data_IF_200790611263
#
_entry.id   IF_200790611263
#
_cell.length_a   1.000
_cell.length_b   1.000
_cell.length_c   1.000
_cell.angle_alpha   90.00
_cell.angle_beta   90.00
_cell.angle_gamma   90.00
#
_symmetry.space_group_name_H-M   'P 1'
#
loop_
_entity.id
_entity.type
_entity.pdbx_description
1 polymer ?
#
# COMPACT_ATOMS: atom_id res chain seq x y z
N UNK A 1 5.48 -10.43 -0.83
CA UNK A 1 6.47 -10.88 -0.18
C UNK A 1 6.80 -9.91 0.66
N UNK A 2 6.60 -10.11 1.65
CA UNK A 2 6.89 -8.91 3.13
C UNK A 2 8.41 -9.70 3.92
N UNK A 3 8.93 -8.70 4.28
CA UNK A 3 10.40 -9.45 4.91
C UNK A 3 10.31 -8.41 6.04
N UNK A 4 9.46 -9.83 6.93
CA UNK A 4 9.50 -9.65 8.30
C UNK A 4 10.43 -9.33 9.37
N UNK A 5 11.74 -8.78 9.13
CA UNK A 5 12.84 -8.48 9.79
C UNK A 5 13.70 -9.74 10.14
N UNK A 6 12.61 -10.75 10.42
CA UNK A 6 13.22 -12.11 10.85
C UNK A 6 14.57 -12.81 9.81
N UNK A 7 15.66 -12.25 10.06
CA UNK A 7 16.84 -12.64 9.17
C UNK A 7 17.86 -12.31 9.73
N UNK A 8 18.94 -12.89 9.38
CA UNK A 8 20.85 -11.76 9.59
C UNK A 8 21.18 -11.74 7.78
N UNK A 9 21.84 -10.45 7.63
CA UNK A 9 22.09 -10.04 6.59
C UNK A 9 23.57 -9.08 6.71
N UNK A 10 24.39 -9.98 5.77
CA UNK A 10 25.73 -8.87 5.99
C UNK A 10 25.79 -7.22 6.11
N UNK A 11 26.28 -6.67 7.00
CA UNK A 11 26.27 -5.09 7.28
C UNK A 11 26.31 -4.42 5.64
N UNK A 12 27.42 -4.40 5.13
CA UNK A 12 27.27 -4.22 3.87
C UNK A 12 26.65 -4.18 3.06
N UNK A 13 25.65 -4.89 2.85
CA UNK A 13 24.03 -4.43 1.99
C UNK A 13 23.34 -3.34 2.11
N UNK A 14 23.79 -2.98 3.45
CA UNK A 14 22.49 -1.59 4.11
C UNK A 14 23.41 -0.38 3.55
N UNK A 15 23.98 -0.47 2.30
CA UNK A 15 25.31 0.68 1.60
C UNK A 15 23.86 1.50 0.71
N UNK A 16 23.39 3.12 1.49
CA UNK A 16 22.24 3.78 1.61
C UNK A 16 20.80 3.13 1.47
N UNK A 17 20.40 1.81 2.27
CA UNK A 17 19.42 1.69 2.18
C UNK A 17 18.75 1.28 4.10
N UNK A 18 17.40 2.27 4.30
CA UNK A 18 17.26 2.48 5.45
C UNK A 18 15.54 2.22 5.58
N UNK A 19 15.20 2.04 6.65
CA UNK A 19 13.61 1.75 6.67
C UNK A 19 12.78 3.42 6.17
N UNK A 20 11.73 2.90 5.26
CA UNK A 20 11.00 4.89 5.24
C UNK A 20 10.42 4.90 6.49
N UNK A 21 10.23 5.84 7.08
CA UNK A 21 9.75 5.77 8.70
C UNK A 21 8.35 6.04 8.13
N UNK A 22 7.76 6.64 7.51
CA UNK A 22 6.17 7.39 7.70
C UNK A 22 5.39 6.64 6.55
N UNK A 23 5.86 5.56 6.29
CA UNK A 23 4.80 4.07 5.38
C UNK A 23 4.58 3.14 6.33
N UNK A 24 3.67 2.64 6.22
CA UNK A 24 3.46 1.37 6.62
C UNK A 24 3.73 -0.20 5.99
N UNK A 25 4.68 -0.98 6.18
CA UNK A 25 4.74 -2.30 5.29
C UNK A 25 6.60 -1.81 5.01
N UNK A 26 7.16 -1.03 5.41
CA UNK A 26 8.66 -0.32 5.15
C UNK A 26 9.70 -1.32 4.77
N UNK A 27 8.88 -2.23 5.58
CA UNK A 27 9.88 -3.44 5.76
C UNK A 27 9.83 -4.64 4.06
N UNK A 28 9.11 -3.84 3.68
CA UNK A 28 8.69 -4.31 1.86
C UNK A 28 9.85 -3.92 0.97
N UNK A 29 9.69 -2.59 0.83
CA UNK A 29 10.63 -2.02 -0.17
C UNK A 29 12.19 -2.37 0.65
N UNK A 30 12.58 -2.09 1.40
CA UNK A 30 13.50 -2.43 2.42
C UNK A 30 14.18 -4.05 1.78
N UNK A 31 13.28 -4.70 2.21
CA UNK A 31 13.42 -6.46 1.94
C UNK A 31 13.28 -7.08 0.40
N UNK A 32 12.90 -5.75 -0.80
CA UNK A 32 13.25 -6.15 -2.00
C UNK A 32 14.32 -5.79 -2.68
N UNK A 33 14.98 -4.90 -2.19
CA UNK A 33 16.31 -3.92 -2.25
C UNK A 33 17.25 -4.48 -1.41
N UNK A 34 17.35 -5.04 -0.31
CA UNK A 34 18.41 -5.65 0.04
C UNK A 34 18.80 -7.18 -0.16
N UNK A 35 17.28 -8.15 -0.64
CA UNK A 35 17.78 -9.40 -1.45
C UNK A 35 18.20 -9.14 -3.02
N UNK A 36 17.88 -7.91 -3.68
CA UNK A 36 18.10 -7.77 -4.77
C UNK A 36 20.00 -7.26 -5.04
N UNK A 37 20.16 -7.11 -3.74
CA UNK A 37 21.93 -6.78 -3.64
C UNK A 37 22.76 -7.77 -2.97
N UNK A 38 21.88 -8.74 -2.51
CA UNK A 38 22.53 -10.10 -2.39
C UNK A 38 22.73 -11.20 -3.17
N UNK A 39 24.33 -11.40 -2.90
CA UNK A 39 25.04 -11.96 -3.82
C UNK A 39 24.48 -13.90 -3.75
N UNK A 40 24.29 -14.04 -2.12
CA UNK A 40 24.05 -15.12 -2.09
C UNK A 40 22.66 -15.19 -1.03
N UNK A 41 21.95 -16.26 -0.91
CA UNK A 41 20.91 -16.21 0.08
C UNK A 41 21.10 -17.71 0.56
N UNK A 42 20.81 -17.56 1.94
CA UNK A 42 21.00 -19.43 2.36
C UNK A 42 19.64 -19.28 3.29
N UNK A 43 19.39 -20.45 3.11
CA UNK A 43 17.89 -20.60 4.09
C UNK A 43 18.28 -21.63 5.43
N UNK A 44 17.60 -21.23 6.80
CA UNK A 44 17.70 -22.28 8.00
C UNK A 44 16.57 -22.89 7.99
N UNK A 45 15.89 -23.85 8.31
CA UNK A 45 14.80 -24.78 8.48
C UNK A 45 15.13 -24.55 10.06
N UNK A 46 15.05 -23.81 11.08
CA UNK A 46 15.24 -23.81 11.81
C UNK A 46 13.96 -22.56 12.74
N UNK A 47 13.16 -23.17 13.80
CA UNK A 47 12.58 -21.88 15.11
C UNK A 47 13.61 -21.46 15.27
N UNK A 48 13.94 -20.07 15.45
CA UNK A 48 14.30 -19.22 15.78
C UNK A 48 13.63 -17.99 16.69
N UNK A 49 12.81 -17.43 16.17
CA UNK A 49 11.86 -16.30 16.53
C UNK A 49 10.57 -16.81 16.77
N UNK A 50 9.92 -16.40 17.25
CA UNK A 50 8.73 -16.11 17.97
C UNK A 50 7.74 -15.37 17.46
N UNK A 51 6.78 -15.20 16.97
CA UNK A 51 6.27 -14.06 15.90
C UNK A 51 4.73 -13.75 17.33
N UNK A 52 4.69 -12.51 17.79
CA UNK A 52 3.58 -12.37 18.92
C UNK A 52 2.22 -11.57 17.89
N UNK A 53 1.48 -12.16 18.22
CA UNK A 53 -0.26 -11.65 17.69
C UNK A 53 -0.76 -10.77 18.57
N UNK A 54 -1.18 -9.81 18.35
CA UNK A 54 -1.86 -9.12 19.30
C UNK A 54 -2.80 -8.26 18.65
N UNK A 55 -4.09 -7.43 19.48
CA UNK A 55 -4.92 -6.88 18.66
C UNK A 55 -4.55 -5.64 18.86
N UNK A 56 -5.19 -5.04 18.00
CA UNK A 56 -4.50 -2.86 17.69
C UNK A 56 -3.05 -3.00 17.09
N UNK A 57 -2.51 -4.39 16.47
CA UNK A 57 -1.65 -4.10 15.52
C UNK A 57 -1.72 -3.27 14.46
N UNK A 58 -0.43 -3.13 13.77
CA UNK A 58 -0.43 -2.72 12.26
C UNK A 58 -1.06 -3.02 11.35
N UNK A 59 -0.79 -4.55 11.50
CA UNK A 59 -1.80 -5.82 10.80
C UNK A 59 -3.36 -6.07 10.74
N UNK A 60 -3.58 -5.39 12.06
CA UNK A 60 -5.48 -5.82 12.15
C UNK A 60 -6.58 -5.56 11.01
N UNK A 61 -7.26 -6.29 10.03
CA UNK A 61 -7.96 -6.34 8.88
C UNK A 61 -9.38 -6.33 9.65
N UNK A 62 -9.56 -6.77 10.66
CA UNK A 62 -10.85 -6.58 11.66
C UNK A 62 -11.36 -5.42 11.79
N UNK A 63 -11.37 -4.43 11.19
CA UNK A 63 -12.25 -2.70 11.57
C UNK A 63 -12.92 -2.17 10.66
N UNK A 64 -13.80 -2.07 11.51
CA UNK A 64 -15.06 -1.36 11.14
C UNK A 64 -15.70 -0.05 11.29
N UNK A 65 -16.41 0.40 10.94
CA UNK A 65 -16.70 2.24 10.71
C UNK A 65 -16.73 2.48 12.32
N UNK A 66 -17.30 1.48 12.71
CA UNK A 66 -17.62 1.62 14.94
C UNK A 66 -16.12 1.51 15.05
N UNK A 67 -14.89 0.89 14.90
CA UNK A 67 -13.39 0.62 15.44
C UNK A 67 -12.97 2.11 15.92
N UNK A 68 -12.91 2.33 16.94
CA UNK A 68 -12.32 3.40 18.39
C UNK A 68 -10.94 3.68 17.49
N UNK A 69 -10.83 5.05 17.59
CA UNK A 69 -9.32 5.78 17.06
C UNK A 69 -8.43 4.63 18.29
N UNK A 70 -7.43 4.63 17.90
CA UNK A 70 -6.20 4.24 18.66
C UNK A 70 -4.91 5.56 18.58
N UNK A 71 -4.28 5.64 19.37
CA UNK A 71 -3.13 6.32 19.63
C UNK A 71 -2.20 5.89 18.20
N UNK A 72 -2.01 6.80 17.35
CA UNK A 72 -1.62 6.89 15.85
C UNK A 72 -0.05 7.99 16.09
N UNK A 73 1.13 7.88 15.73
CA UNK A 73 2.29 9.09 15.21
C UNK A 73 1.54 10.03 14.86
N UNK A 74 2.32 10.86 15.06
CA UNK A 74 2.26 12.62 14.62
C UNK A 74 1.68 12.56 13.36
N UNK A 75 3.25 11.82 12.28
CA UNK A 75 3.17 11.91 11.34
C UNK A 75 1.66 11.30 10.41
N UNK A 76 0.76 10.88 11.24
CA UNK A 76 -0.92 10.54 10.29
C UNK A 76 -1.60 11.25 10.32
N UNK A 77 -1.56 12.85 11.24
CA UNK A 77 -2.39 13.52 11.46
C UNK A 77 -3.44 13.95 10.57
N UNK A 78 -2.53 14.61 9.59
CA UNK A 78 -3.70 15.19 8.27
C UNK A 78 -4.11 13.74 7.74
N UNK A 79 -3.69 12.74 7.90
CA UNK A 79 -4.69 11.52 7.36
C UNK A 79 -6.16 11.66 8.59
N UNK A 80 -5.66 11.75 9.70
CA UNK A 80 -6.54 11.21 10.90
C UNK A 80 -7.76 12.36 10.89
N UNK A 81 -7.33 13.45 10.78
CA UNK A 81 -8.47 14.91 10.95
C UNK A 81 -9.04 15.13 9.68
N UNK A 82 -8.49 14.71 8.54
CA UNK A 82 -9.61 14.72 7.23
C UNK A 82 -10.30 13.65 6.53
N UNK A 83 -9.76 12.25 6.99
CA UNK A 83 -10.19 11.08 7.34
C UNK A 83 -11.24 10.83 8.24
N UNK A 84 -11.30 11.07 9.16
CA UNK A 84 -12.42 11.20 10.73
C UNK A 84 -12.08 9.95 11.40
N UNK A 85 -12.16 8.63 10.39
CA UNK A 85 -12.64 7.60 10.80
C UNK A 85 -11.63 6.45 10.74
N UNK A 86 -11.23 5.45 11.68
CA UNK A 86 -9.96 4.68 11.62
C UNK A 86 -10.17 3.56 10.69
N UNK A 87 -11.27 3.39 10.22
CA UNK A 87 -11.20 2.29 8.97
C UNK A 87 -10.73 2.97 7.84
N UNK A 88 -11.20 4.27 7.34
CA UNK A 88 -11.14 5.29 6.38
C UNK A 88 -9.47 5.68 6.25
N UNK A 89 -8.83 6.30 7.19
CA UNK A 89 -7.47 6.47 7.11
C UNK A 89 -6.41 5.48 7.17
N UNK A 90 -6.82 4.18 8.01
CA UNK A 90 -5.63 3.33 8.17
C UNK A 90 -5.57 3.03 6.75
N UNK A 91 -7.07 2.35 5.75
CA UNK A 91 -6.64 2.11 4.52
C UNK A 91 -6.49 2.91 3.40
N UNK A 92 -6.31 4.17 3.50
CA UNK A 92 -5.88 5.35 3.21
C UNK A 92 -3.95 5.18 2.94
N UNK A 93 -4.14 4.79 4.50
CA UNK A 93 -2.50 4.99 4.68
C UNK A 93 -1.75 3.85 4.01
N UNK A 94 -2.85 2.94 4.13
CA UNK A 94 -2.03 1.29 3.56
C UNK A 94 -2.01 1.74 2.18
N UNK A 95 -3.04 1.95 1.21
CA UNK A 95 -2.78 2.32 -0.39
C UNK A 95 -1.83 3.74 -0.38
N UNK A 96 -1.71 4.98 0.17
CA UNK A 96 -0.49 5.51 0.29
C UNK A 96 0.94 4.92 0.14
N UNK A 97 1.18 4.38 1.39
CA UNK A 97 1.99 3.24 1.64
C UNK A 97 2.68 2.24 0.29
N UNK A 98 1.80 1.34 -0.10
CA UNK A 98 2.16 0.91 -1.59
C UNK A 98 2.27 1.44 -2.76
N UNK A 99 1.63 3.14 -2.81
CA UNK A 99 2.13 4.06 -3.56
C UNK A 99 3.96 4.22 -3.60
N UNK A 100 4.52 4.59 -2.29
CA UNK A 100 5.81 4.68 -1.93
C UNK A 100 6.19 3.25 -2.50
N UNK A 101 5.98 2.29 -2.16
CA UNK A 101 6.51 1.34 -2.24
C UNK A 101 6.87 1.18 -3.92
N UNK A 102 5.68 1.46 -4.50
CA UNK A 102 5.47 0.65 -6.25
C UNK A 102 7.04 2.10 -6.95
N UNK A 103 6.75 3.46 -6.26
CA UNK A 103 7.56 4.26 -6.70
C UNK A 103 8.88 4.13 -6.34
N UNK A 104 9.12 3.89 -5.32
CA UNK A 104 10.81 3.73 -4.86
C UNK A 104 11.39 2.39 -5.45
N UNK A 105 10.29 1.74 -6.00
CA UNK A 105 10.92 0.18 -6.36
C UNK A 105 11.25 0.43 -7.99
N UNK A 106 9.94 1.55 -8.52
CA UNK A 106 10.63 2.25 -9.83
C UNK A 106 12.11 2.96 -10.19
N UNK A 107 12.28 3.71 -9.07
CA UNK A 107 13.83 4.40 -9.18
C UNK A 107 14.48 3.54 -9.03
N UNK A 108 14.27 2.40 -8.06
CA UNK A 108 15.61 1.53 -7.77
C UNK A 108 15.95 0.20 -8.93
N UNK A 109 14.47 -0.19 -9.98
CA UNK A 109 14.80 -0.57 -11.05
C UNK A 109 15.85 0.31 -12.12
N UNK A 110 15.45 1.38 -12.17
CA UNK A 110 16.71 2.18 -12.88
C UNK A 110 17.80 2.17 -12.61
N UNK A 111 18.65 1.52 -11.52
CA UNK A 111 19.74 1.33 -10.78
C UNK A 111 20.65 0.17 -11.19
N UNK A 112 19.35 -0.93 -11.73
CA UNK A 112 19.82 -2.48 -12.20
C UNK A 112 20.58 -2.01 -13.09
N UNK A 113 21.34 -2.88 -13.43
CA UNK A 113 22.22 -3.47 -15.01
C UNK A 113 20.90 -4.87 -14.99
N UNK A 114 20.80 -6.01 -14.18
CA UNK A 114 20.60 -6.92 -14.65
C UNK A 114 19.17 -7.14 -15.45
N UNK A 115 18.50 -7.78 -16.02
CA UNK A 115 17.13 -7.88 -16.68
C UNK A 115 16.54 -8.44 -15.92
N UNK A 116 16.79 -9.66 -15.83
CA UNK A 116 15.80 -10.75 -14.67
C UNK A 116 15.34 -10.54 -13.88
N UNK A 117 16.23 -9.59 -12.62
CA UNK A 117 15.58 -9.39 -11.89
C UNK A 117 15.08 -7.57 -12.09
N UNK A 118 15.14 -7.05 -12.77
CA UNK A 118 14.48 -5.64 -13.21
C UNK A 118 12.77 -6.59 -13.16
N UNK A 119 13.11 -7.37 -14.21
CA UNK A 119 11.58 -7.92 -14.38
C UNK A 119 10.36 -8.54 -13.43
N UNK A 120 11.39 -9.29 -12.34
CA UNK A 120 10.73 -9.65 -11.41
C UNK A 120 10.33 -8.51 -10.46
N UNK A 121 11.11 -7.58 -10.25
CA UNK A 121 10.55 -6.15 -9.80
C UNK A 121 9.40 -5.80 -10.00
N UNK A 122 9.57 -5.36 -11.69
CA UNK A 122 8.71 -4.85 -12.33
C UNK A 122 7.13 -5.84 -11.97
N UNK A 123 7.12 -7.41 -11.96
CA UNK A 123 5.97 -8.26 -11.98
C UNK A 123 5.84 -7.58 -10.47
N UNK A 124 6.00 -7.77 -8.92
CA UNK A 124 5.38 -7.25 -7.94
C UNK A 124 4.98 -5.99 -8.08
N UNK A 125 5.51 -4.58 -8.77
CA UNK A 125 4.89 -3.20 -8.79
C UNK A 125 3.32 -3.76 -9.36
N UNK A 126 3.55 -4.66 -10.59
CA UNK A 126 1.85 -4.57 -11.44
C UNK A 126 1.15 -5.48 -10.55
N UNK A 127 1.19 -6.07 -9.72
CA UNK A 127 0.69 -7.00 -8.51
C UNK A 127 0.14 -6.15 -7.61
N UNK A 128 0.73 -5.17 -7.13
CA UNK A 128 0.36 -4.01 -5.91
C UNK A 128 -0.18 -2.74 -6.53
N UNK A 129 0.36 -2.12 -7.57
CA UNK A 129 -0.59 -1.09 -8.26
C UNK A 129 -1.65 -1.10 -8.07
N UNK A 130 -2.38 -2.25 -8.13
CA UNK A 130 -4.17 -1.51 -7.64
C UNK A 130 -3.98 -1.03 -6.32
N UNK A 131 -3.72 -1.81 -5.31
CA UNK A 131 -3.71 -1.28 -4.08
C UNK A 131 -3.00 0.37 -4.00
N UNK A 132 -2.18 0.80 -4.52
CA UNK A 132 -1.71 2.23 -4.78
C UNK A 132 -2.57 3.02 -5.22
N UNK A 133 -3.79 2.65 -6.34
CA UNK A 133 -4.16 3.16 -6.76
C UNK A 133 -5.76 3.61 -5.86
N UNK A 134 -5.70 2.24 -5.12
CA UNK A 134 -6.83 2.68 -4.71
C UNK A 134 -6.92 3.81 -3.29
N UNK A 135 -6.08 4.43 -3.42
CA UNK A 135 -5.90 5.81 -2.70
C UNK A 135 -6.94 7.02 -2.95
N UNK A 136 -7.27 6.53 -4.34
CA UNK A 136 -8.42 7.29 -5.38
C UNK A 136 -9.99 7.26 -4.69
N UNK A 137 -10.06 6.30 -3.92
CA UNK A 137 -11.64 5.90 -3.90
C UNK A 137 -12.09 7.08 -2.33
N UNK A 138 -11.24 7.58 -2.05
CA UNK A 138 -11.41 8.76 -1.12
C UNK A 138 -11.64 10.56 -1.24
N UNK A 139 -12.73 10.84 -1.12
CA UNK A 139 -12.73 11.78 -1.64
C UNK A 139 -11.90 13.43 -1.01
N UNK A 140 -11.34 13.10 0.20
CA UNK A 140 -10.36 14.01 0.92
C UNK A 140 -9.16 13.23 0.16
N UNK A 141 -8.04 14.31 0.23
CA UNK A 141 -6.83 13.79 -0.51
C UNK A 141 -5.70 14.07 0.53
N UNK A 142 -5.41 14.33 1.39
CA UNK A 142 -4.87 14.45 2.52
C UNK A 142 -3.23 14.96 2.14
N UNK A 143 -2.76 13.66 1.07
CA UNK A 143 -1.45 14.05 0.61
C UNK A 143 -1.28 13.85 -0.68
N UNK A 144 -1.90 14.17 -1.49
CA UNK A 144 -1.85 14.37 -2.78
C UNK A 144 -1.27 13.42 -3.87
N UNK A 145 -1.78 12.25 -3.58
CA UNK A 145 -1.72 11.37 -4.43
C UNK A 145 -1.64 10.93 -5.84
N UNK A 146 -2.58 11.63 -6.47
CA UNK A 146 -2.87 11.70 -7.34
C UNK A 146 -1.52 12.07 -8.38
N UNK A 147 -1.12 13.07 -7.70
CA UNK A 147 0.31 13.11 -8.65
C UNK A 147 0.94 12.26 -8.79
N UNK A 148 1.38 11.60 -7.72
CA UNK A 148 2.78 10.84 -6.93
C UNK A 148 2.36 9.20 -8.15
N UNK A 149 1.27 9.38 -8.34
CA UNK A 149 0.72 8.04 -9.07
C UNK A 149 1.23 8.20 -10.53
N UNK A 150 1.20 8.93 -11.02
CA UNK A 150 1.47 9.50 -12.34
C UNK A 150 3.31 8.11 -12.55
N UNK A 151 3.91 7.93 -12.23
CA UNK A 151 4.97 7.20 -12.27
C UNK A 151 4.32 5.65 -12.41
N UNK A 152 3.47 5.17 -11.92
CA UNK A 152 2.73 4.11 -12.20
C UNK A 152 2.11 3.68 -13.05
N UNK A 153 1.67 4.86 -13.83
CA UNK A 153 0.53 4.50 -15.33
C UNK A 153 0.98 3.36 -16.14
N UNK A 154 2.38 3.23 -16.05
CA UNK A 154 2.81 1.99 -17.46
C UNK A 154 2.28 0.35 -16.92
N UNK A 155 1.93 -0.07 -15.27
CA UNK A 155 1.76 -0.63 -14.43
C UNK A 155 0.52 -1.40 -13.99
N UNK A 156 -0.44 -0.65 -14.60
CA UNK A 156 -2.16 -0.29 -14.55
C UNK A 156 -2.21 -2.21 -14.69
N UNK A 157 -1.78 -2.63 -15.41
CA UNK A 157 -2.27 -3.87 -16.28
C UNK A 157 -3.30 -4.80 -15.47
N UNK A 158 -2.82 -5.05 -13.79
CA UNK A 158 -3.78 -6.17 -13.28
C UNK A 158 -4.54 -4.45 -11.97
N UNK A 159 -5.02 -3.24 -12.68
CA UNK A 159 -5.75 -2.19 -12.04
C UNK A 159 -6.99 -2.55 -12.45
N UNK A 160 -7.90 -2.70 -11.43
CA UNK A 160 -9.84 -2.47 -11.35
C UNK A 160 -9.60 -1.46 -12.40
N UNK A 161 -11.09 -2.07 -12.96
CA UNK A 161 -11.39 -0.57 -13.83
C UNK A 161 -12.30 0.70 -13.76
N UNK A 162 -12.93 0.57 -12.02
CA UNK A 162 -13.35 1.30 -11.24
C UNK A 162 -12.09 1.99 -10.94
N UNK A 163 -11.14 1.49 -10.65
CA UNK A 163 -9.69 2.59 -9.76
C UNK A 163 -9.37 3.28 -11.52
N UNK A 164 -8.89 2.35 -12.63
CA UNK A 164 -9.05 3.29 -13.94
C UNK A 164 -9.81 4.53 -14.16
N UNK A 165 -10.78 4.38 -14.18
CA UNK A 165 -12.12 5.26 -14.03
C UNK A 165 -11.86 6.22 -13.18
N UNK A 166 -11.57 5.82 -11.66
CA UNK A 166 -11.31 6.96 -10.76
C UNK A 166 -10.01 7.96 -11.33
N UNK A 167 -9.28 7.41 -11.84
CA UNK A 167 -8.06 7.98 -12.57
C UNK A 167 -8.02 8.70 -13.65
N UNK A 168 -8.64 8.34 -14.73
CA UNK A 168 -8.64 8.92 -15.52
C UNK A 168 -10.19 9.66 -15.87
N UNK A 169 -11.01 9.29 -15.71
CA UNK A 169 -12.46 10.27 -15.68
C UNK A 169 -12.73 10.55 -14.02
N UNK A 170 -12.29 11.56 -13.42
CA UNK A 170 -12.82 11.63 -12.04
C UNK A 170 -14.05 11.95 -11.74
N UNK A 171 -14.59 12.96 -12.69
CA UNK A 171 -15.74 13.70 -12.46
C UNK A 171 -16.78 12.51 -12.79
N UNK A 172 -16.94 11.43 -13.96
CA UNK A 172 -17.71 10.45 -13.88
C UNK A 172 -17.57 9.24 -12.96
N UNK A 173 -16.16 9.19 -12.33
CA UNK A 173 -16.32 8.14 -11.47
C UNK A 173 -17.25 8.38 -10.12
N UNK A 174 -16.94 10.07 -9.91
CA UNK A 174 -17.18 10.05 -8.80
C UNK A 174 -18.91 10.48 -8.93
N UNK A 175 -19.88 10.63 -10.51
CA UNK A 175 -20.85 10.39 -10.83
C UNK A 175 -21.68 8.76 -10.71
N UNK A 176 -20.99 7.53 -10.60
CA UNK A 176 -21.33 6.33 -10.90
C UNK A 176 -21.15 5.86 -9.09
N UNK A 177 -19.94 6.72 -8.58
CA UNK A 177 -19.95 6.09 -6.95
C UNK A 177 -21.48 6.58 -6.64
N UNK A 178 -22.09 8.03 -6.64
CA UNK A 178 -23.20 8.62 -6.30
C UNK A 178 -24.52 7.71 -6.51
N UNK A 179 -24.18 7.52 -8.00
CA UNK A 179 -25.45 6.59 -8.42
C UNK A 179 -25.73 5.19 -7.68
N UNK A 180 -24.58 4.62 -7.63
CA UNK A 180 -24.40 3.32 -6.83
C UNK A 180 -25.09 3.61 -5.37
N UNK A 181 -24.54 4.40 -4.86
CA UNK A 181 -25.02 4.80 -3.31
C UNK A 181 -26.79 4.64 -3.24
N UNK A 182 -27.47 5.40 -4.33
CA UNK A 182 -28.33 5.65 -4.20
C UNK A 182 -29.09 4.21 -4.42
N UNK A 183 -28.74 3.81 -5.93
CA UNK A 183 -28.98 2.52 -5.38
C UNK A 183 -29.44 1.74 -4.70
N UNK A 184 -28.23 1.72 -4.11
CA UNK A 184 -27.88 0.16 -2.66
C UNK A 184 -28.98 1.04 -1.45
N UNK A 185 -29.50 2.02 -1.59
CA UNK A 185 -30.34 3.09 -0.12
C UNK A 185 -31.68 2.25 -0.58
N UNK A 186 -31.98 2.37 -2.13
CA UNK A 186 -33.52 2.45 -2.70
C UNK A 186 -33.71 0.64 -2.70
N UNK A 187 -32.52 -0.15 -2.76
CA UNK A 187 -32.76 -1.48 -2.54
C UNK A 187 -32.70 -2.64 -0.97
N UNK A 188 -32.14 -1.09 -0.61
CA UNK A 188 -32.22 -1.97 0.95
C UNK A 188 -33.72 -1.67 1.75
N UNK A 189 -34.19 -0.51 1.37
CA UNK A 189 -35.83 -0.16 1.81
C UNK A 189 -36.87 -1.35 1.26
N UNK A 190 -36.41 -1.30 -0.06
CA UNK A 190 -37.23 -2.37 -0.53
C UNK A 190 -37.31 -3.79 0.01
N UNK A 191 -36.29 -4.00 0.88
CA UNK A 191 -36.02 -5.85 1.65
C UNK A 191 -35.97 -5.51 3.16
N UNK A 192 -36.56 -4.36 3.52
CA UNK A 192 -37.33 -4.27 4.89
C UNK A 192 -38.48 -3.82 5.14
N UNK A 193 -39.11 -3.69 3.92
CA UNK A 193 -40.71 -3.19 3.76
C UNK A 193 -41.50 -4.36 3.33
#
# INVERSE_FOLDING_TARGET
FHWGWEGMFNINLLNNLRFYPTIHAEDTPFGIILFAKAKQIKILNKQLVIHRIRSGSGCEHDITENSPLLTYSSSLTDMVFALKQRSSYKFYYMHYSYLYVCVGLIDFIGTLSNTPLKDKIKYFIINHANEAFRSLYYDENPRHTRELLKPLKPYMQKVDNSVRIAYFAPRLYKILKKTKRILKNVGALKNNS
#
